data_IF_429673269336
#
_entry.id   IF_429673269336
#
_cell.length_a   1.000
_cell.length_b   1.000
_cell.length_c   1.000
_cell.angle_alpha   90.00
_cell.angle_beta   90.00
_cell.angle_gamma   90.00
#
_symmetry.space_group_name_H-M   'P 1'
#
loop_
_entity.id
_entity.type
_entity.pdbx_description
1 polymer ?
#
# COMPACT_ATOMS: atom_id res chain seq x y z
N UNK A 1 -34.67 23.49 16.88
CA UNK A 1 -33.88 24.22 15.31
C UNK A 1 -32.38 23.65 15.61
N UNK A 2 -31.63 24.09 16.96
CA UNK A 2 -30.14 23.86 16.33
C UNK A 2 -29.35 22.52 16.98
N UNK A 3 -30.22 21.58 17.55
CA UNK A 3 -30.04 20.36 18.14
C UNK A 3 -30.02 19.47 16.68
N UNK A 4 -31.28 19.84 15.97
CA UNK A 4 -30.95 18.57 14.55
C UNK A 4 -30.09 19.19 13.82
N UNK A 5 -29.61 20.27 13.83
CA UNK A 5 -28.48 20.78 12.45
C UNK A 5 -27.22 20.26 13.10
N UNK A 6 -26.77 20.44 14.41
CA UNK A 6 -25.90 19.54 14.90
C UNK A 6 -25.67 18.40 14.97
N UNK A 7 -27.02 17.29 15.05
CA UNK A 7 -26.86 16.06 14.87
C UNK A 7 -26.78 15.52 13.80
N UNK A 8 -27.38 15.97 12.46
CA UNK A 8 -27.52 15.66 11.19
C UNK A 8 -25.53 16.06 10.85
N UNK A 9 -24.85 17.10 11.24
CA UNK A 9 -23.51 17.52 11.27
C UNK A 9 -22.64 16.26 11.53
N UNK A 10 -22.89 15.79 12.84
CA UNK A 10 -22.40 14.35 13.28
C UNK A 10 -22.63 13.26 12.50
N UNK A 11 -23.71 12.80 12.43
CA UNK A 11 -24.24 11.84 11.27
C UNK A 11 -23.07 11.89 10.20
N UNK A 12 -22.89 13.15 9.43
CA UNK A 12 -22.66 13.02 8.09
C UNK A 12 -21.04 12.97 8.32
N UNK A 13 -20.21 13.99 9.47
CA UNK A 13 -19.00 13.22 9.82
C UNK A 13 -18.81 11.59 9.72
N UNK A 14 -19.99 11.13 10.95
CA UNK A 14 -19.38 9.76 10.91
C UNK A 14 -19.67 9.11 9.35
N UNK A 15 -20.46 9.15 9.15
CA UNK A 15 -20.74 8.83 7.28
C UNK A 15 -19.18 9.05 7.19
N UNK A 16 -18.89 10.13 6.62
CA UNK A 16 -17.85 10.50 5.77
C UNK A 16 -16.51 9.85 6.31
N UNK A 17 -16.52 9.50 7.71
CA UNK A 17 -15.32 9.20 8.23
C UNK A 17 -14.98 7.46 8.09
N UNK A 18 -16.41 7.06 7.78
CA UNK A 18 -16.65 5.58 8.20
C UNK A 18 -16.50 5.47 6.25
N UNK A 19 -16.26 5.85 4.70
CA UNK A 19 -16.44 6.10 3.74
C UNK A 19 -14.98 6.26 3.78
N UNK A 20 -14.57 7.02 4.40
CA UNK A 20 -12.75 7.09 4.34
C UNK A 20 -12.28 6.05 4.39
N UNK A 21 -12.01 5.47 5.77
CA UNK A 21 -11.77 4.03 6.24
C UNK A 21 -12.04 3.03 5.45
N UNK A 22 -13.02 2.76 4.72
CA UNK A 22 -13.49 1.54 3.97
C UNK A 22 -12.64 1.93 2.91
N UNK A 23 -12.67 3.09 2.04
CA UNK A 23 -11.29 3.16 0.90
C UNK A 23 -10.34 2.93 1.27
N UNK A 24 -9.32 3.69 2.30
CA UNK A 24 -8.40 2.99 3.12
C UNK A 24 -7.74 1.44 3.17
N UNK A 25 -8.74 0.86 3.66
CA UNK A 25 -9.11 -0.97 3.85
C UNK A 25 -8.96 -1.29 2.35
N UNK A 26 -9.70 -0.81 1.83
CA UNK A 26 -9.78 -1.28 0.20
C UNK A 26 -8.12 -1.04 -0.40
N UNK A 27 -8.11 -0.11 -0.66
CA UNK A 27 -6.50 -0.10 -1.26
C UNK A 27 -5.68 -0.68 -0.82
N UNK A 28 -5.13 -0.66 0.72
CA UNK A 28 -4.32 -1.68 1.80
C UNK A 28 -4.88 -3.00 0.52
N UNK A 29 -5.84 -3.49 0.78
CA UNK A 29 -5.96 -4.93 0.03
C UNK A 29 -5.68 -4.61 -0.86
N UNK A 30 -5.97 -4.25 -1.82
CA UNK A 30 -5.42 -4.19 -3.35
C UNK A 30 -4.39 -3.73 -3.12
N UNK A 31 -3.37 -3.40 -2.82
CA UNK A 31 -1.71 -3.34 -2.56
C UNK A 31 -1.33 -4.74 -2.23
N UNK A 32 -1.68 -5.73 -1.45
CA UNK A 32 -1.02 -6.32 -0.95
C UNK A 32 -1.62 -7.50 -1.83
N UNK A 33 -2.52 -7.96 -2.00
CA UNK A 33 -3.14 -8.57 -3.46
C UNK A 33 -2.07 -8.89 -4.75
N UNK A 34 -1.59 -7.54 -5.11
CA UNK A 34 -0.69 -7.10 -5.84
C UNK A 34 0.66 -7.85 -5.67
N UNK A 35 1.53 -7.55 -4.66
CA UNK A 35 2.58 -7.84 -4.12
C UNK A 35 2.48 -9.60 -3.98
N UNK A 36 1.53 -10.02 -3.55
CA UNK A 36 1.09 -11.79 -3.15
C UNK A 36 1.28 -12.38 -4.64
N UNK A 37 0.29 -11.88 -5.27
CA UNK A 37 0.51 -12.19 -7.23
C UNK A 37 1.43 -12.16 -7.85
N UNK A 38 2.10 -10.97 -7.75
CA UNK A 38 4.00 -10.64 -8.52
C UNK A 38 4.75 -11.18 -7.36
N UNK A 39 5.22 -11.67 -6.12
CA UNK A 39 5.72 -12.52 -5.63
C UNK A 39 5.35 -14.02 -6.38
N UNK A 40 3.80 -14.81 -6.44
CA UNK A 40 3.73 -16.06 -6.25
C UNK A 40 4.23 -16.22 -8.07
N UNK A 41 3.91 -15.20 -8.83
CA UNK A 41 3.88 -15.19 -10.74
C UNK A 41 6.14 -15.44 -10.75
N UNK A 42 6.53 -15.49 -9.61
CA UNK A 42 8.07 -15.34 -9.61
C UNK A 42 8.36 -16.48 -8.71
N UNK A 43 7.38 -16.92 -7.83
CA UNK A 43 8.06 -18.43 -7.07
C UNK A 43 8.39 -17.53 -6.09
N UNK A 44 8.61 -16.22 -5.86
CA UNK A 44 8.48 -15.71 -4.07
C UNK A 44 7.70 -16.00 -3.18
N UNK A 45 8.36 -16.51 -1.91
CA UNK A 45 7.09 -16.12 -1.16
C UNK A 45 7.39 -14.95 0.08
N UNK A 46 6.55 -14.19 0.29
CA UNK A 46 6.58 -13.65 1.11
C UNK A 46 6.60 -13.46 2.96
N UNK A 47 7.81 -13.63 3.34
CA UNK A 47 8.02 -13.05 4.71
C UNK A 47 7.41 -12.12 5.47
N UNK A 48 7.98 -11.23 5.18
CA UNK A 48 7.38 -10.02 5.99
C UNK A 48 7.07 -8.58 4.93
N UNK A 49 6.07 -8.01 5.05
CA UNK A 49 5.80 -6.44 4.75
C UNK A 49 5.54 -4.92 5.82
N UNK A 50 6.47 -4.37 5.29
CA UNK A 50 6.30 -3.15 6.11
C UNK A 50 5.94 -1.92 5.46
N UNK A 51 5.01 -1.41 5.66
CA UNK A 51 4.25 -0.25 4.99
C UNK A 51 5.01 0.82 5.13
N UNK A 52 5.97 1.16 4.04
CA UNK A 52 7.09 2.72 4.45
C UNK A 52 6.83 3.50 3.61
N UNK A 53 7.09 4.83 4.25
CA UNK A 53 6.44 6.00 4.20
C UNK A 53 7.83 6.64 2.45
N UNK A 54 7.17 6.88 1.72
CA UNK A 54 7.91 7.72 0.43
C UNK A 54 8.85 8.06 0.73
N UNK A 55 9.37 9.43 1.98
CA UNK A 55 10.79 9.28 2.13
C UNK A 55 11.26 8.83 2.83
N UNK A 56 11.69 7.30 2.94
CA UNK A 56 12.53 7.24 3.48
C UNK A 56 12.70 5.56 2.81
N UNK A 57 12.12 5.20 1.76
CA UNK A 57 12.95 3.91 0.62
C UNK A 57 13.36 4.89 -0.50
N UNK A 58 14.12 3.76 -0.86
CA UNK A 58 15.01 4.09 -2.10
C UNK A 58 13.90 4.80 -3.53
N UNK A 59 13.09 4.90 -3.36
CA UNK A 59 11.74 5.99 -4.28
C UNK A 59 11.87 7.15 -3.77
N UNK A 60 12.55 7.79 -2.67
CA UNK A 60 11.86 9.61 -2.44
C UNK A 60 12.31 10.17 -3.57
N UNK A 61 12.86 9.94 -4.70
CA UNK A 61 12.84 10.97 -6.04
C UNK A 61 11.58 10.79 -6.89
N UNK A 62 10.48 9.79 -6.21
CA UNK A 62 9.01 9.87 -6.71
C UNK A 62 8.04 10.53 -5.91
N UNK A 63 8.39 11.21 -4.87
CA UNK A 63 7.75 11.92 -3.63
C UNK A 63 6.33 13.08 -4.36
N UNK A 64 6.40 13.02 -5.85
CA UNK A 64 5.66 14.06 -6.34
C UNK A 64 4.35 13.25 -6.95
N UNK A 65 4.30 11.97 -6.62
CA UNK A 65 2.88 11.05 -6.92
C UNK A 65 2.12 10.78 -5.36
N UNK A 66 1.11 11.07 -5.61
CA UNK A 66 0.38 11.72 -4.00
C UNK A 66 -0.23 10.00 -4.01
N UNK A 67 -0.41 9.35 -5.03
CA UNK A 67 -0.95 8.23 -5.28
C UNK A 67 -0.54 6.73 -4.77
N UNK A 68 0.78 6.72 -4.53
CA UNK A 68 1.90 5.76 -4.66
C UNK A 68 2.27 5.26 -3.45
N UNK A 69 2.54 3.35 -3.07
CA UNK A 69 2.66 3.02 -1.85
C UNK A 69 4.05 2.26 -1.73
N UNK A 70 4.73 2.70 -0.99
CA UNK A 70 6.08 2.25 -0.88
C UNK A 70 5.88 0.93 0.35
N UNK A 71 6.31 -0.78 -0.20
CA UNK A 71 6.22 -1.58 1.06
C UNK A 71 7.82 -2.08 0.70
N UNK A 72 8.12 -2.53 2.22
CA UNK A 72 9.82 -3.13 2.16
C UNK A 72 9.20 -4.15 2.85
N UNK A 73 9.22 -5.23 1.48
CA UNK A 73 8.89 -6.76 1.44
C UNK A 73 10.54 -7.82 2.12
N UNK A 74 10.40 -8.51 2.98
CA UNK A 74 11.30 -9.77 2.53
C UNK A 74 10.65 -11.18 2.05
N UNK A 75 11.11 -11.44 1.36
CA UNK A 75 11.01 -12.76 0.29
C UNK A 75 12.05 -13.73 0.51
N UNK A 76 11.19 -14.47 0.12
CA UNK A 76 12.00 -16.04 0.10
C UNK A 76 12.19 -16.58 -1.54
N UNK A 77 12.92 -16.64 -1.54
CA UNK A 77 13.20 -17.39 -3.15
C UNK A 77 13.09 -18.73 -3.01
N UNK A 78 12.99 -19.59 -4.17
CA UNK A 78 12.84 -21.22 -4.25
C UNK A 78 13.95 -21.69 -3.72
N UNK A 79 14.88 -21.14 -3.65
CA UNK A 79 16.29 -21.56 -2.70
C UNK A 79 16.54 -21.57 -1.92
N UNK A 80 15.51 -20.98 -0.91
CA UNK A 80 15.50 -20.92 0.46
C UNK A 80 16.01 -19.62 1.12
N UNK A 81 16.26 -18.82 0.01
CA UNK A 81 17.11 -17.57 0.41
C UNK A 81 16.31 -16.22 0.88
N UNK A 82 16.74 -15.73 1.88
CA UNK A 82 15.97 -14.42 1.97
C UNK A 82 16.25 -13.47 1.36
N UNK A 83 15.67 -12.37 0.75
CA UNK A 83 15.78 -11.52 -0.17
C UNK A 83 15.50 -10.09 0.38
N UNK A 84 15.84 -9.07 0.52
CA UNK A 84 14.82 -7.75 0.97
C UNK A 84 14.52 -6.97 -0.26
N UNK A 85 13.95 -6.58 -0.82
CA UNK A 85 13.30 -5.69 -1.66
C UNK A 85 12.48 -4.60 -1.38
N UNK A 86 12.46 -3.24 -1.69
CA UNK A 86 11.74 -1.94 -1.83
C UNK A 86 10.40 -2.25 -2.82
N UNK A 87 9.19 -2.31 -2.72
CA UNK A 87 8.23 -2.28 -3.53
C UNK A 87 7.43 -1.51 -3.54
N UNK A 88 7.31 -0.61 -4.80
CA UNK A 88 6.28 0.65 -5.16
C UNK A 88 5.27 0.81 -6.15
N UNK A 89 4.21 0.06 -5.61
CA UNK A 89 2.65 0.16 -6.34
C UNK A 89 2.31 1.51 -6.44
N UNK A 90 1.50 1.03 -7.67
CA UNK A 90 0.61 2.28 -8.04
C UNK A 90 -0.28 2.63 -7.93
N UNK A 91 -1.00 3.37 -7.28
CA UNK A 91 -2.16 3.97 -7.09
C UNK A 91 -3.82 3.92 -7.78
N UNK A 92 -4.50 4.44 -7.32
CA UNK A 92 -6.19 4.50 -6.97
C UNK A 92 -6.46 4.36 -8.32
N UNK A 93 -6.24 5.50 -9.15
CA UNK A 93 -6.47 5.89 -10.78
C UNK A 93 -5.52 5.44 -11.93
N UNK A 94 -4.02 4.86 -11.93
CA UNK A 94 -3.07 4.25 -12.63
C UNK A 94 -3.27 2.70 -12.77
N UNK A 95 -3.01 2.40 -14.51
CA UNK A 95 -2.90 1.00 -14.58
C UNK A 95 -1.83 0.52 -13.60
N UNK A 96 -2.16 -0.39 -12.93
CA UNK A 96 -1.38 -0.80 -11.88
C UNK A 96 0.35 -1.37 -12.04
N UNK A 97 1.36 -0.54 -11.50
CA UNK A 97 2.51 -0.73 -12.11
C UNK A 97 3.43 -1.40 -10.65
N UNK A 98 4.50 -2.71 -10.99
CA UNK A 98 5.19 -2.59 -9.74
C UNK A 98 6.15 -2.62 -10.03
N UNK A 99 6.65 -1.55 -9.49
CA UNK A 99 8.31 -1.09 -9.38
C UNK A 99 8.71 -1.91 -8.71
N UNK A 100 10.12 -2.70 -8.76
CA UNK A 100 10.26 -3.43 -7.51
C UNK A 100 12.07 -3.50 -7.73
N UNK A 101 12.19 -2.69 -6.55
CA UNK A 101 13.72 -3.05 -6.49
C UNK A 101 14.68 -3.46 -5.24
N UNK A 102 15.26 -4.48 -5.56
CA UNK A 102 16.19 -5.48 -4.52
C UNK A 102 17.14 -4.42 -3.76
N UNK A 103 17.55 -4.85 -2.30
CA UNK A 103 18.23 -4.19 -2.30
C UNK A 103 19.41 -5.56 -2.16
N UNK A 104 20.98 -4.84 -2.50
CA UNK A 104 21.59 -5.54 -3.29
C UNK A 104 22.13 -5.62 -1.80
N UNK A 105 22.79 -7.20 -1.84
CA UNK A 105 23.47 -7.84 -0.84
C UNK A 105 25.34 -7.60 -1.78
#
# INVERSE_FOLDING_TARGET
MPYLIAVLSVVVIVVFAAVVWRLAVWQNRRCFALLDDGAARNGFRIIERTYEQLWHGPFWWRWWYTDWAVYHVVVENPDGRRLTAHVLVSGWFRPTDLTVRWEDG
#
